data_IF_164004190256
#
_entry.id   IF_164004190256
#
_cell.length_a   1.000
_cell.length_b   1.000
_cell.length_c   1.000
_cell.angle_alpha   90.00
_cell.angle_beta   90.00
_cell.angle_gamma   90.00
#
_symmetry.space_group_name_H-M   'P 1'
#
loop_
_entity.id
_entity.type
_entity.pdbx_description
1 polymer ?
#
# COMPACT_ATOMS: atom_id res chain seq x y z
N UNK A 1 -15.93 15.42 1.39
CA UNK A 1 -14.79 14.64 1.76
C UNK A 1 -15.07 13.25 0.95
N UNK A 2 -14.11 12.89 0.58
CA UNK A 2 -14.16 11.36 -0.52
C UNK A 2 -13.98 10.56 0.05
N UNK A 3 -14.98 9.83 0.32
CA UNK A 3 -14.90 8.11 1.17
C UNK A 3 -13.25 7.48 0.80
N UNK A 4 -12.74 6.99 1.73
CA UNK A 4 -11.81 5.85 1.67
C UNK A 4 -12.09 4.81 0.62
N UNK A 5 -13.44 4.27 0.71
CA UNK A 5 -14.04 3.47 -0.07
C UNK A 5 -14.13 3.98 -1.87
N UNK A 6 -14.16 5.61 -1.55
CA UNK A 6 -14.44 6.10 -3.68
C UNK A 6 -13.15 5.76 -3.89
N UNK A 7 -11.42 6.34 -3.05
CA UNK A 7 -10.17 6.32 -3.30
C UNK A 7 -10.08 4.54 -3.46
N UNK A 8 -10.24 3.58 -2.57
CA UNK A 8 -10.15 2.52 -2.74
C UNK A 8 -9.91 2.12 -4.10
N UNK A 9 -11.80 2.16 -4.70
CA UNK A 9 -12.28 1.62 -6.01
C UNK A 9 -11.62 1.97 -7.02
N UNK A 10 -10.97 3.45 -6.90
CA UNK A 10 -10.93 4.13 -7.63
C UNK A 10 -9.30 4.04 -8.28
N UNK A 11 -8.30 3.09 -7.19
CA UNK A 11 -7.17 3.04 -7.32
C UNK A 11 -7.10 1.66 -7.98
N UNK A 12 -7.90 0.88 -7.74
CA UNK A 12 -8.01 -0.67 -8.03
C UNK A 12 -8.51 -0.87 -9.81
N UNK A 13 -9.38 0.10 -10.12
CA UNK A 13 -9.86 0.39 -11.42
C UNK A 13 -8.75 0.68 -11.64
N UNK A 14 -7.76 1.81 -11.87
CA UNK A 14 -6.49 2.75 -12.44
C UNK A 14 -5.78 1.27 -12.52
N UNK A 15 -5.06 0.15 -10.66
CA UNK A 15 -4.43 -0.52 -11.47
C UNK A 15 -5.06 -1.80 -12.57
N UNK A 16 -6.03 -2.13 -12.23
CA UNK A 16 -7.11 -3.43 -12.86
C UNK A 16 -6.87 -3.06 -14.75
N UNK A 17 -6.62 -1.60 -15.15
CA UNK A 17 -6.90 -1.16 -16.17
C UNK A 17 -5.25 -1.12 -17.05
N UNK A 18 -5.02 -0.10 -16.03
CA UNK A 18 -3.16 0.34 -16.58
C UNK A 18 -2.30 -0.43 -16.66
N UNK A 19 -2.38 -1.21 -15.51
CA UNK A 19 -0.78 -1.75 -14.78
C UNK A 19 -0.54 -3.05 -15.08
N UNK A 20 -1.68 -3.80 -14.29
CA UNK A 20 -1.86 -5.44 -14.41
C UNK A 20 -1.92 -5.79 -16.17
N UNK A 21 -2.29 -5.29 -17.16
CA UNK A 21 -2.35 -5.67 -17.90
C UNK A 21 -1.16 -5.75 -18.91
N UNK A 22 -0.38 -4.68 -18.97
CA UNK A 22 1.24 -4.64 -19.22
C UNK A 22 2.09 -5.08 -18.63
N UNK A 23 2.02 -5.69 -17.23
CA UNK A 23 2.42 -6.45 -16.40
C UNK A 23 2.64 -8.06 -17.05
N UNK A 24 0.97 -8.25 -17.66
CA UNK A 24 1.07 -9.93 -18.17
C UNK A 24 1.39 -9.90 -19.90
N UNK A 25 0.71 -8.77 -20.09
CA UNK A 25 1.15 -8.67 -21.92
C UNK A 25 2.72 -9.16 -22.11
N UNK A 26 3.41 -8.23 -21.19
CA UNK A 26 4.88 -8.31 -21.64
C UNK A 26 5.39 -9.61 -20.83
N UNK A 27 4.87 -10.41 -20.01
CA UNK A 27 5.75 -11.52 -19.11
C UNK A 27 6.23 -10.91 -18.23
N UNK A 28 6.03 -10.18 -17.78
CA UNK A 28 6.49 -9.34 -16.35
C UNK A 28 6.22 -9.79 -15.42
N UNK A 29 5.67 -10.90 -14.91
CA UNK A 29 5.16 -11.40 -13.61
C UNK A 29 5.28 -13.09 -13.84
N UNK A 30 5.87 -13.85 -12.82
CA UNK A 30 5.51 -15.03 -12.72
C UNK A 30 4.83 -15.70 -11.47
N UNK A 31 5.16 -17.59 -12.16
CA UNK A 31 4.13 -17.81 -10.96
C UNK A 31 5.05 -18.00 -9.74
N UNK A 32 4.54 -17.83 -8.25
CA UNK A 32 5.19 -17.99 -7.06
C UNK A 32 4.63 -18.85 -6.26
N UNK A 33 4.73 -20.30 -5.83
CA UNK A 33 4.27 -21.37 -5.15
C UNK A 33 3.76 -20.45 -3.86
N UNK A 34 4.71 -19.32 -3.08
CA UNK A 34 4.63 -19.18 -1.85
C UNK A 34 3.90 -18.21 -1.62
N UNK A 35 3.39 -17.16 -2.73
CA UNK A 35 2.38 -16.27 -2.75
C UNK A 35 1.10 -16.35 -2.35
N UNK A 36 0.63 -17.93 -2.47
CA UNK A 36 -0.84 -18.23 -1.95
C UNK A 36 -1.03 -19.05 -0.43
N UNK A 37 0.12 -19.53 -0.06
CA UNK A 37 0.15 -20.88 1.05
C UNK A 37 0.33 -20.12 1.99
N UNK A 38 1.20 -19.06 2.61
CA UNK A 38 1.62 -18.36 3.59
C UNK A 38 0.89 -17.01 3.61
N UNK A 39 0.77 -15.73 2.86
CA UNK A 39 1.13 -14.74 3.19
C UNK A 39 -0.50 -14.28 3.41
N UNK A 40 -1.17 -14.32 2.12
CA UNK A 40 -2.64 -13.54 1.86
C UNK A 40 -3.31 -14.15 3.04
N UNK A 41 -4.15 -15.13 3.90
CA UNK A 41 -4.70 -15.30 5.02
C UNK A 41 -4.21 -13.87 5.94
N UNK A 42 -2.95 -14.03 6.40
CA UNK A 42 -2.35 -13.33 7.41
C UNK A 42 -2.48 -11.74 7.18
N UNK A 43 -2.23 -11.49 5.80
CA UNK A 43 -2.37 -9.86 5.18
C UNK A 43 -4.10 -9.66 5.50
N UNK A 44 -4.53 -10.57 4.33
CA UNK A 44 -6.12 -10.32 5.05
C UNK A 44 -6.85 -10.16 6.62
N UNK A 45 -6.44 -10.76 7.26
CA UNK A 45 -6.71 -10.84 8.57
C UNK A 45 -6.26 -9.46 9.05
N UNK A 46 -5.01 -9.20 9.27
CA UNK A 46 -3.87 -7.91 9.29
C UNK A 46 -4.96 -6.59 9.23
N UNK A 47 -5.30 -6.85 8.29
CA UNK A 47 -6.12 -5.61 7.43
C UNK A 47 -7.23 -4.49 8.01
N UNK A 48 -8.24 -5.63 8.04
CA UNK A 48 -9.38 -5.93 8.96
C UNK A 48 -9.09 -5.39 10.80
N UNK A 49 -8.51 -6.08 11.16
CA UNK A 49 -7.53 -5.31 12.22
C UNK A 49 -7.24 -4.07 12.69
N UNK A 50 -6.18 -3.75 11.51
CA UNK A 50 -5.85 -1.84 11.53
C UNK A 50 -6.71 -1.55 11.24
N UNK A 51 -7.42 -1.80 9.96
CA UNK A 51 -8.69 -0.81 9.76
C UNK A 51 -9.90 -0.32 10.81
N UNK A 52 -10.17 -1.44 11.43
CA UNK A 52 -11.01 -1.32 12.38
C UNK A 52 -10.33 -0.82 13.97
N UNK A 53 -8.92 -0.68 13.84
CA UNK A 53 -8.60 -0.04 14.97
C UNK A 53 -7.85 1.46 14.64
N UNK A 54 -7.33 1.59 13.26
CA UNK A 54 -7.54 3.09 13.30
C UNK A 54 -8.77 3.77 12.81
N UNK A 55 -10.05 3.24 12.54
CA UNK A 55 -11.14 4.06 12.38
C UNK A 55 -12.03 4.45 13.69
N UNK A 56 -11.78 3.14 14.78
CA UNK A 56 -12.11 3.30 16.13
C UNK A 56 -11.61 4.63 16.45
N UNK A 57 -10.27 4.72 16.34
CA UNK A 57 -9.41 6.13 17.52
C UNK A 57 -9.82 6.82 16.72
N UNK A 58 -9.94 7.58 15.39
CA UNK A 58 -10.13 8.77 14.34
C UNK A 58 -11.41 8.99 15.09
N UNK A 59 -12.17 8.11 15.22
CA UNK A 59 -13.73 8.25 16.18
C UNK A 59 -13.51 9.35 17.17
N UNK A 60 -12.67 8.71 18.21
CA UNK A 60 -12.67 9.14 19.25
C UNK A 60 -11.67 10.49 19.44
N UNK A 61 -11.17 10.87 18.64
CA UNK A 61 -10.40 11.81 18.61
C UNK A 61 -11.62 12.89 17.91
N UNK A 62 -12.27 13.08 16.71
CA UNK A 62 -13.19 13.34 16.37
C UNK A 62 -14.30 14.29 17.40
N UNK A 63 -15.00 12.82 18.18
CA UNK A 63 -16.00 13.15 18.90
C UNK A 63 -15.11 14.21 20.30
N UNK A 64 -14.22 13.75 20.61
CA UNK A 64 -13.31 14.92 21.72
C UNK A 64 -13.34 16.40 21.08
N UNK A 65 -12.65 16.35 19.79
CA UNK A 65 -12.73 17.70 18.94
C UNK A 65 -14.29 18.31 18.84
N UNK A 66 -15.01 17.22 18.47
CA UNK A 66 -16.50 17.91 18.10
C UNK A 66 -16.93 18.28 19.33
N UNK A 67 -16.56 17.93 20.50
CA UNK A 67 -17.23 18.51 21.80
C UNK A 67 -16.80 19.76 22.12
N UNK A 68 -15.72 20.58 21.61
CA UNK A 68 -14.83 21.70 21.64
C UNK A 68 -14.04 21.38 23.12
N UNK A 69 -13.10 20.61 22.88
CA UNK A 69 -12.33 19.95 23.85
C UNK A 69 -11.19 20.13 22.97
N UNK A 70 -9.67 20.90 23.60
CA UNK A 70 -8.72 21.17 22.54
C UNK A 70 -8.10 19.41 22.62
N UNK A 71 -6.81 19.41 21.66
CA UNK A 71 -5.76 18.41 21.62
C UNK A 71 -5.36 17.63 22.87
N UNK A 72 -4.37 18.78 23.23
CA UNK A 72 -4.00 18.62 24.85
C UNK A 72 -4.68 18.11 25.85
N UNK A 73 -5.91 18.21 25.83
CA UNK A 73 -6.84 17.71 26.86
C UNK A 73 -7.20 15.97 26.43
N UNK A 74 -6.58 15.59 25.17
CA UNK A 74 -6.99 13.97 24.70
C UNK A 74 -6.01 13.07 25.49
N UNK A 75 -6.83 11.90 25.37
CA UNK A 75 -5.86 10.94 25.60
C UNK A 75 -4.37 10.54 24.90
N UNK A 76 -3.78 10.95 25.40
CA UNK A 76 -2.31 10.48 24.90
C UNK A 76 -1.71 9.62 24.59
N UNK A 77 -2.33 8.49 25.39
CA UNK A 77 -2.06 7.48 24.62
C UNK A 77 -2.60 6.61 23.89
N UNK A 78 -3.86 6.94 23.34
CA UNK A 78 -4.69 6.59 22.24
C UNK A 78 -3.94 7.57 21.72
N UNK A 79 -3.73 8.64 21.31
CA UNK A 79 -2.87 9.47 20.50
C UNK A 79 -1.66 9.10 20.05
N UNK A 80 -0.71 8.74 20.62
CA UNK A 80 0.43 7.86 20.90
C UNK A 80 0.06 6.96 19.72
N UNK A 81 -1.04 6.05 20.47
CA UNK A 81 -1.06 4.69 19.99
C UNK A 81 -2.17 4.68 18.39
N UNK A 82 -2.45 6.01 18.55
CA UNK A 82 -3.01 6.05 16.60
C UNK A 82 -2.10 6.45 15.80
N UNK A 83 -1.14 7.52 16.53
CA UNK A 83 0.00 7.46 15.23
C UNK A 83 0.97 6.28 14.95
N UNK A 84 0.89 5.23 16.08
CA UNK A 84 1.75 4.21 16.11
C UNK A 84 0.74 3.32 14.95
N UNK A 85 -0.20 2.73 15.38
CA UNK A 85 -0.98 2.36 14.23
C UNK A 85 -0.98 2.64 12.88
N UNK A 86 -1.36 4.03 12.82
CA UNK A 86 -1.31 4.14 11.34
C UNK A 86 0.00 3.93 10.24
N UNK A 87 1.30 4.62 11.29
CA UNK A 87 2.44 4.76 10.42
C UNK A 87 3.12 3.23 10.34
N UNK A 88 3.20 2.16 11.62
CA UNK A 88 3.31 1.04 11.44
C UNK A 88 2.88 0.20 11.09
N UNK A 89 1.20 0.51 10.92
CA UNK A 89 0.13 -0.53 9.66
C UNK A 89 0.39 0.24 8.15
N UNK A 90 0.74 1.29 8.05
CA UNK A 90 1.16 1.55 6.38
C UNK A 90 2.28 1.10 6.20
N UNK A 91 3.24 0.92 7.07
CA UNK A 91 4.29 0.74 6.22
C UNK A 91 4.44 -1.03 6.32
N UNK A 92 4.16 -1.94 7.74
CA UNK A 92 3.70 -3.17 7.55
C UNK A 92 3.07 -3.54 6.13
N UNK A 93 2.09 -3.25 5.85
CA UNK A 93 1.46 -3.19 4.66
C UNK A 93 2.71 -3.02 3.45
N UNK A 94 3.22 -2.04 3.35
CA UNK A 94 3.99 -2.20 2.34
C UNK A 94 5.03 -3.17 2.44
N UNK A 95 5.68 -3.30 2.89
CA UNK A 95 6.84 -4.48 3.27
C UNK A 95 6.41 -5.43 3.15
N UNK A 96 5.32 -5.37 3.21
CA UNK A 96 4.65 -7.22 2.97
C UNK A 96 4.31 -7.28 1.52
N UNK A 97 3.29 -5.97 1.13
CA UNK A 97 3.01 -5.82 -0.28
C UNK A 97 4.11 -5.89 -1.67
N UNK A 98 5.44 -5.08 -1.40
CA UNK A 98 7.06 -4.75 -1.84
C UNK A 98 7.46 -6.12 -1.81
N UNK A 99 7.52 -6.95 -0.99
CA UNK A 99 8.02 -8.24 -0.87
C UNK A 99 7.46 -9.06 -1.85
N UNK A 100 6.00 -9.00 -1.55
CA UNK A 100 5.42 -10.48 -2.70
C UNK A 100 5.40 -9.27 -4.33
N UNK A 101 5.48 -8.56 -4.51
CA UNK A 101 5.84 -8.26 -5.95
C UNK A 101 6.54 -7.99 -6.14
N UNK A 102 7.73 -8.18 -5.66
CA UNK A 102 9.51 -8.14 -6.22
C UNK A 102 9.70 -10.02 -6.38
N UNK A 103 8.78 -11.16 -5.19
CA UNK A 103 8.80 -12.36 -5.84
C UNK A 103 8.22 -13.05 -6.80
N UNK A 104 7.03 -12.17 -7.20
CA UNK A 104 6.04 -12.10 -8.31
C UNK A 104 6.92 -11.79 -9.66
N UNK A 105 7.57 -10.71 -9.77
CA UNK A 105 8.30 -9.54 -11.52
C UNK A 105 9.04 -10.58 -11.28
N UNK A 106 9.72 -10.67 -12.96
CA UNK A 106 10.83 -11.40 -13.40
C UNK A 106 11.62 -10.73 -13.64
N UNK A 107 12.38 -10.98 -12.47
CA UNK A 107 13.80 -9.89 -12.47
C UNK A 107 14.85 -10.21 -13.55
N UNK A 108 14.67 -11.22 -14.26
CA UNK A 108 15.49 -11.33 -15.52
C UNK A 108 15.20 -10.64 -16.66
N UNK A 109 13.66 -10.11 -16.75
CA UNK A 109 13.28 -9.61 -18.39
C UNK A 109 13.73 -8.21 -17.94
N UNK A 110 13.67 -7.56 -16.63
CA UNK A 110 13.96 -6.35 -16.22
C UNK A 110 15.98 -5.85 -16.19
N UNK A 111 16.13 -7.17 -16.17
CA UNK A 111 17.66 -6.81 -16.26
C UNK A 111 17.96 -6.65 -15.03
N UNK A 112 17.70 -7.41 -13.74
CA UNK A 112 18.34 -7.52 -12.65
C UNK A 112 18.90 -8.69 -12.39
N UNK A 113 19.97 -8.69 -11.70
CA UNK A 113 20.75 -9.53 -10.96
C UNK A 113 20.98 -9.76 -9.89
N UNK A 114 20.36 -9.02 -9.10
CA UNK A 114 20.50 -9.00 -7.56
C UNK A 114 19.54 -10.34 -7.26
N UNK A 115 19.86 -11.15 -6.40
CA UNK A 115 19.71 -12.09 -5.06
C UNK A 115 18.05 -11.28 -4.11
N UNK A 116 18.33 -10.18 -3.66
CA UNK A 116 17.84 -9.17 -2.23
C UNK A 116 17.49 -8.12 -3.18
N UNK A 117 16.55 -7.07 -4.21
CA UNK A 117 16.42 -6.35 -4.54
C UNK A 117 15.31 -5.57 -4.38
N UNK A 118 15.93 -3.92 -3.86
CA UNK A 118 14.91 -3.21 -2.44
C UNK A 118 13.85 -2.95 -3.80
N UNK A 119 12.22 -2.96 -3.35
CA UNK A 119 11.23 -2.45 -4.10
C UNK A 119 11.60 -0.84 -4.89
N UNK A 120 12.02 -0.23 -4.53
CA UNK A 120 12.61 1.26 -5.09
C UNK A 120 13.26 0.68 -7.00
N UNK A 121 14.11 -0.02 -6.30
CA UNK A 121 14.84 -0.78 -7.49
C UNK A 121 14.38 -1.36 -8.35
N UNK A 122 12.94 -2.00 -7.80
CA UNK A 122 12.31 -2.96 -9.31
C UNK A 122 11.38 -2.33 -9.78
N UNK A 123 10.73 -0.89 -9.34
CA UNK A 123 10.05 -0.06 -9.85
C UNK A 123 10.71 0.98 -10.69
N UNK A 124 11.93 1.06 -10.23
CA UNK A 124 13.08 2.03 -11.28
C UNK A 124 13.22 0.84 -12.69
N UNK A 125 13.52 -0.67 -12.60
CA UNK A 125 13.62 -0.79 -13.44
C UNK A 125 12.62 -1.41 -14.31
N UNK A 126 11.62 -2.20 -13.89
CA UNK A 126 10.17 -1.61 -14.70
C UNK A 126 9.94 -0.04 -15.39
N UNK A 127 10.08 0.87 -14.84
CA UNK A 127 9.95 1.86 -15.92
C UNK A 127 11.00 1.86 -17.22
N UNK A 128 12.22 1.53 -16.78
CA UNK A 128 13.00 1.32 -17.77
C UNK A 128 12.89 -0.32 -18.93
N UNK A 129 12.01 -0.91 -18.60
CA UNK A 129 11.37 -1.98 -19.54
C UNK A 129 11.12 -0.93 -20.63
N UNK A 130 11.80 -2.14 -21.98
CA UNK A 130 10.95 -2.25 -22.99
C UNK A 130 10.54 -2.90 -23.66
N UNK A 131 9.44 -3.26 -24.27
CA UNK A 131 8.54 -4.10 -25.06
C UNK A 131 9.26 -4.42 -26.37
N UNK A 132 9.04 -5.44 -26.93
CA UNK A 132 9.53 -6.38 -28.48
C UNK A 132 9.98 -5.50 -28.99
N UNK A 133 9.23 -3.92 -29.31
CA UNK A 133 9.37 -3.10 -30.43
C UNK A 133 10.55 -1.98 -29.95
N UNK A 134 11.08 -2.04 -29.01
CA UNK A 134 11.89 -1.34 -28.07
C UNK A 134 11.13 -0.20 -27.27
N UNK A 135 9.46 -0.05 -27.44
CA UNK A 135 8.68 1.27 -27.01
C UNK A 135 9.24 1.06 -25.21
N UNK A 136 9.04 2.00 -24.84
CA UNK A 136 8.56 2.16 -23.16
C UNK A 136 7.66 2.25 -22.40
N UNK A 137 7.27 0.99 -21.76
CA UNK A 137 5.89 0.63 -21.78
C UNK A 137 5.53 1.52 -20.25
N UNK A 138 6.00 2.02 -19.54
CA UNK A 138 5.61 2.65 -18.41
C UNK A 138 6.03 4.17 -18.36
N UNK A 139 5.47 4.81 -17.92
CA UNK A 139 6.16 6.32 -17.50
C UNK A 139 6.45 5.93 -15.92
N UNK A 140 7.94 6.70 -16.09
CA UNK A 140 8.39 6.48 -14.31
C UNK A 140 7.85 7.31 -13.28
N UNK A 141 7.31 8.44 -13.48
CA UNK A 141 6.67 8.83 -12.58
C UNK A 141 5.79 8.62 -12.05
N UNK A 142 4.70 7.97 -13.12
CA UNK A 142 3.66 7.33 -13.02
C UNK A 142 3.49 6.14 -11.87
N UNK A 143 4.32 5.04 -12.37
CA UNK A 143 4.55 3.97 -11.48
C UNK A 143 5.30 4.21 -10.23
N UNK A 144 6.26 5.25 -9.59
CA UNK A 144 6.85 5.72 -8.51
C UNK A 144 5.70 6.20 -7.36
N UNK A 145 4.63 6.95 -8.33
CA UNK A 145 3.39 7.83 -7.63
C UNK A 145 2.42 6.60 -7.43
N UNK A 146 2.11 5.67 -8.41
CA UNK A 146 1.06 4.38 -8.35
C UNK A 146 1.64 3.51 -7.63
N UNK A 147 2.78 3.35 -6.99
CA UNK A 147 3.25 2.22 -6.29
C UNK A 147 3.61 2.76 -4.93
N UNK A 148 3.35 4.17 -4.50
CA UNK A 148 3.88 4.99 -3.60
C UNK A 148 5.24 4.72 -2.91
N UNK A 149 6.00 4.51 -3.60
CA UNK A 149 7.95 4.68 -3.37
C UNK A 149 7.93 5.68 -2.11
N UNK A 150 7.66 7.12 -2.67
CA UNK A 150 7.86 8.13 -2.04
C UNK A 150 7.31 8.20 -0.36
N UNK A 151 5.85 7.38 -0.46
CA UNK A 151 5.37 7.10 1.36
C UNK A 151 6.05 5.99 1.99
N UNK A 152 6.29 4.73 1.20
CA UNK A 152 6.88 3.89 1.21
C UNK A 152 8.51 4.17 2.94
N UNK A 153 9.35 5.24 1.74
CA UNK A 153 10.73 5.86 2.21
C UNK A 153 10.04 6.67 3.38
N UNK A 154 9.22 7.61 3.04
CA UNK A 154 8.51 8.37 4.69
C UNK A 154 8.35 7.39 5.51
N UNK A 155 7.33 6.55 6.04
CA UNK A 155 7.17 5.40 6.54
C UNK A 155 8.48 4.51 6.92
N UNK A 156 9.58 4.76 6.62
CA UNK A 156 10.79 4.27 7.38
C UNK A 156 11.58 5.05 8.40
N UNK A 157 10.96 6.10 8.69
CA UNK A 157 11.18 7.16 9.85
C UNK A 157 10.18 6.54 10.94
N UNK A 158 11.03 6.45 12.43
CA UNK A 158 10.84 6.11 13.44
C UNK A 158 9.86 7.42 14.38
N UNK A 159 10.45 8.67 13.97
CA UNK A 159 9.84 9.98 14.39
C UNK A 159 9.10 10.93 14.08
N UNK A 160 7.29 9.92 14.18
CA UNK A 160 6.00 10.45 14.00
C UNK A 160 5.62 10.98 15.24
N UNK A 161 4.59 12.25 15.11
CA UNK A 161 3.84 12.85 16.19
C UNK A 161 2.92 13.41 15.34
N UNK A 162 1.70 14.33 16.13
CA UNK A 162 0.76 14.90 15.30
C UNK A 162 0.80 16.57 15.95
N UNK A 163 0.62 17.38 15.16
CA UNK A 163 0.76 18.72 14.74
C UNK A 163 -0.15 19.25 15.84
N UNK A 164 -0.13 20.34 16.13
CA UNK A 164 -1.51 21.75 16.39
C UNK A 164 -2.77 21.26 15.49
N UNK A 165 -2.28 20.93 14.11
CA UNK A 165 -3.47 20.97 13.32
C UNK A 165 -3.84 19.81 12.88
N UNK A 166 -3.50 18.40 14.04
CA UNK A 166 -4.04 17.51 13.93
C UNK A 166 -3.45 16.86 12.78
N UNK A 167 -2.25 17.02 12.14
CA UNK A 167 -1.34 16.67 11.13
C UNK A 167 -0.62 15.74 11.77
N UNK A 168 -0.80 14.48 11.06
CA UNK A 168 0.62 13.50 11.32
C UNK A 168 1.99 13.70 10.69
N UNK A 169 3.37 13.55 11.41
CA UNK A 169 4.21 14.85 11.11
C UNK A 169 5.65 13.91 11.30
N UNK A 170 6.09 14.08 10.40
CA UNK A 170 8.14 13.58 10.62
C UNK A 170 8.61 14.40 10.44
N UNK A 171 10.37 14.38 10.55
CA UNK A 171 11.15 15.06 9.99
C UNK A 171 12.22 13.93 9.77
N UNK A 172 12.31 14.48 8.75
CA UNK A 172 13.86 13.84 7.36
C UNK A 172 15.05 14.02 8.47
N UNK A 173 15.92 13.44 7.67
CA UNK A 173 17.37 13.60 7.81
C UNK A 173 18.19 14.98 7.57
N UNK A 174 17.70 15.24 6.88
CA UNK A 174 18.08 16.94 6.91
C UNK A 174 17.65 18.02 6.94
N UNK A 175 16.31 17.60 7.75
CA UNK A 175 15.78 18.28 8.66
C UNK A 175 14.07 19.35 7.95
N UNK A 176 13.95 18.62 6.68
CA UNK A 176 12.66 18.75 6.32
C UNK A 176 11.53 18.11 7.63
N UNK A 177 10.71 19.06 7.43
CA UNK A 177 9.39 18.55 8.36
C UNK A 177 8.57 18.57 7.28
N UNK A 178 7.75 16.96 7.33
CA UNK A 178 6.76 17.06 6.39
C UNK A 178 5.45 16.28 6.97
N UNK A 179 4.03 17.09 6.94
CA UNK A 179 2.91 17.09 7.75
C UNK A 179 1.78 16.68 6.68
N UNK A 180 1.08 15.57 7.17
CA UNK A 180 0.00 14.81 6.57
C UNK A 180 -1.40 15.20 7.36
N UNK A 181 -2.64 15.44 6.98
CA UNK A 181 -3.65 15.59 7.56
C UNK A 181 -4.65 14.44 7.27
N UNK A 182 -5.37 13.93 8.60
CA UNK A 182 -5.81 12.43 8.01
C UNK A 182 -6.64 12.01 6.92
N UNK A 183 -6.84 13.36 6.62
CA UNK A 183 -7.39 12.89 5.13
C UNK A 183 -6.78 12.32 3.85
N UNK A 184 -5.34 12.96 4.00
CA UNK A 184 -4.32 12.20 2.98
C UNK A 184 -3.50 11.35 3.67
N UNK A 185 -3.98 10.83 4.72
CA UNK A 185 -3.10 9.15 5.09
C UNK A 185 -4.29 8.24 5.24
N UNK A 186 -5.61 8.50 5.03
CA UNK A 186 -6.48 7.67 4.48
C UNK A 186 -6.48 7.30 3.18
N UNK A 187 -5.86 8.64 2.08
CA UNK A 187 -5.59 8.28 0.88
C UNK A 187 -4.30 7.48 0.50
N UNK A 188 -3.94 7.90 1.23
CA UNK A 188 -2.66 6.67 1.30
C UNK A 188 -2.64 5.42 1.22
N UNK A 189 -3.26 5.04 2.49
CA UNK A 189 -3.57 3.96 2.91
C UNK A 189 -4.81 3.46 1.86
N UNK A 190 -5.75 3.71 1.38
CA UNK A 190 -6.55 3.14 0.39
C UNK A 190 -5.92 3.06 -0.87
N UNK A 191 -5.02 3.96 -1.48
CA UNK A 191 -4.31 3.62 -2.37
C UNK A 191 -3.35 2.36 -1.99
N UNK A 192 -2.60 2.49 -1.01
CA UNK A 192 -1.62 1.11 -0.63
C UNK A 192 -2.74 -0.44 -0.61
N UNK A 193 -4.03 -0.58 0.23
CA UNK A 193 -4.83 -1.21 -0.03
C UNK A 193 -4.90 -1.48 -1.61
N UNK A 194 -5.56 -0.79 -2.35
CA UNK A 194 -6.25 -0.92 -3.25
C UNK A 194 -5.08 -1.57 -4.54
N UNK A 195 -3.89 -1.46 -4.00
CA UNK A 195 -2.71 -2.13 -5.11
C UNK A 195 -2.41 -3.91 -4.76
N UNK A 196 -2.68 -3.26 -3.39
CA UNK A 196 -2.60 -4.63 -2.60
C UNK A 196 -3.98 -6.24 -3.01
N UNK A 197 -5.07 -5.70 -2.63
CA UNK A 197 -6.03 -6.49 -3.35
C UNK A 197 -6.32 -6.82 -5.10
N UNK A 198 -5.55 -5.14 -5.74
CA UNK A 198 -6.35 -5.80 -7.76
C UNK A 198 -5.07 -6.63 -7.41
N UNK A 199 -3.53 -6.83 -6.93
CA UNK A 199 -2.43 -7.19 -7.38
C UNK A 199 -3.26 -8.99 -7.28
N UNK A 200 -3.38 -9.08 -5.58
CA UNK A 200 -3.77 -10.46 -5.14
C UNK A 200 -4.99 -11.10 -6.08
N UNK A 201 -5.64 -10.09 -6.09
CA UNK A 201 -7.23 -10.66 -7.02
C UNK A 201 -6.56 -11.05 -8.34
N UNK A 202 -6.16 -10.26 -8.96
CA UNK A 202 -5.59 -10.77 -10.66
C UNK A 202 -4.74 -11.59 -10.68
N UNK A 203 -3.47 -11.52 -9.57
CA UNK A 203 -2.61 -12.57 -9.73
C UNK A 203 -3.29 -14.15 -9.65
N UNK A 204 -4.10 -14.20 -8.83
CA UNK A 204 -4.33 -15.61 -8.14
C UNK A 204 -5.51 -15.90 -9.52
N UNK A 205 -6.05 -15.35 -9.89
CA UNK A 205 -6.94 -15.36 -11.60
C UNK A 205 -6.21 -16.00 -12.33
N UNK A 206 -4.93 -15.61 -13.05
CA UNK A 206 -3.95 -15.44 -13.67
C UNK A 206 -3.25 -16.99 -12.93
N UNK A 207 -2.81 -16.99 -12.43
CA UNK A 207 -1.75 -18.09 -12.08
C UNK A 207 -2.62 -19.15 -11.08
N UNK A 208 -3.69 -19.38 -10.10
CA UNK A 208 -4.25 -20.13 -9.55
C UNK A 208 -5.84 -19.81 -9.25
N UNK A 209 -6.59 -19.90 -10.66
CA UNK A 209 -7.66 -19.97 -11.36
C UNK A 209 -8.86 -20.69 -10.67
N UNK A 210 -8.27 -22.16 -10.23
CA UNK A 210 -8.85 -23.10 -9.67
C UNK A 210 -9.57 -22.70 -8.31
N UNK A 211 -8.41 -21.95 -7.30
CA UNK A 211 -8.83 -22.05 -6.08
C UNK A 211 -9.10 -20.63 -5.86
N UNK A 212 -9.22 -19.64 -6.91
CA UNK A 212 -10.27 -18.34 -7.00
C UNK A 212 -11.77 -18.55 -6.22
N UNK A 213 -12.51 -19.26 -6.62
CA UNK A 213 -13.90 -19.18 -5.39
C UNK A 213 -13.53 -19.45 -4.36
N UNK A 214 -12.71 -20.72 -4.05
CA UNK A 214 -12.19 -21.29 -2.79
C UNK A 214 -11.92 -20.03 -1.77
N UNK A 215 -10.57 -18.97 -2.40
CA UNK A 215 -10.42 -17.87 -1.56
C UNK A 215 -11.48 -16.91 -1.92
N UNK A 216 -11.94 -16.15 -2.63
CA UNK A 216 -12.93 -15.48 -2.69
C UNK A 216 -14.32 -15.60 -1.39
N UNK A 217 -14.47 -16.99 -1.12
CA UNK A 217 -15.21 -17.44 -0.17
C UNK A 217 -14.81 -17.13 1.49
N UNK A 218 -13.42 -17.70 1.46
CA UNK A 218 -12.73 -17.76 2.70
C UNK A 218 -12.26 -16.22 3.13
N UNK A 219 -11.72 -15.78 1.84
CA UNK A 219 -11.03 -14.64 2.27
C UNK A 219 -11.99 -13.18 1.88
N UNK A 220 -13.66 -12.88 1.80
CA UNK A 220 -14.06 -12.09 0.78
C UNK A 220 -13.11 -10.55 0.87
N UNK A 221 -12.99 -10.12 2.00
CA UNK A 221 -12.23 -9.13 2.11
C UNK A 221 -11.52 -8.66 0.61
N UNK A 222 -10.40 -9.76 0.55
CA UNK A 222 -9.16 -9.24 -0.86
C UNK A 222 -9.89 -9.29 -1.90
N UNK A 223 -11.51 -9.72 -2.23
CA UNK A 223 -11.62 -9.75 -3.81
C UNK A 223 -13.12 -9.07 -3.51
N UNK A 224 -13.14 -7.86 -2.77
CA UNK A 224 -14.13 -7.03 -2.76
C UNK A 224 -13.77 -6.08 -3.92
#
# INVERSE_FOLDING_TARGET
MTDYEEYLKASIIKFEREIFPILINNDLIIKNPEFLHHSLPKIAYRLEMQKASIESKICLLHTHIDNGNNLESFDGMILTDLTFVLTQTMFGYFQIFTSYLVDCIDLSKIKMSKNDPKFAQVVKQLSEFRNHDGGLVFHHDGLRKFFNVDMSHTLEHDLWWLNENLEFTFEELDGTVVSFNIGELQGELAGINAIVLAFTKNYVKTFDSMNYDGMKRNYPQLFR
#
